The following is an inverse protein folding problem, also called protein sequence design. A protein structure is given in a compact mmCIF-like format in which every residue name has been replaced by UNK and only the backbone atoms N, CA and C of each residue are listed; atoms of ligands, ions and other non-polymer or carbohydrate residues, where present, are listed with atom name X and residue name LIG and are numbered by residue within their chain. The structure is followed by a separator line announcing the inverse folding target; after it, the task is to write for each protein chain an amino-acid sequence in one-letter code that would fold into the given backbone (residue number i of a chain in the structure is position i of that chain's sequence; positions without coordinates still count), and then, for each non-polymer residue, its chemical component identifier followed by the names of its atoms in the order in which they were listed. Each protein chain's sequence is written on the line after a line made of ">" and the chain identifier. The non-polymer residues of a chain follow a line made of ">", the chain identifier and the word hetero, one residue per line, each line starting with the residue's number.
data_IF_085305220756
#
_entry.id   IF_085305220756
#
_cell.length_a   1.000
_cell.length_b   1.000
_cell.length_c   1.000
_cell.angle_alpha   90.00
_cell.angle_beta   90.00
_cell.angle_gamma   90.00
#
_symmetry.space_group_name_H-M   'P 1'
#
loop_
_entity.id
_entity.type
_entity.pdbx_description
1 polymer ?
#
# COMPACT_ATOMS: atom_id res chain seq x y z
N UNK A 1 -38.22 14.30 -3.59
CA UNK A 1 -37.50 13.84 -4.39
C UNK A 1 -35.98 13.32 -3.55
N UNK A 2 -35.97 12.23 -3.11
CA UNK A 2 -35.19 11.58 -2.75
C UNK A 2 -34.83 10.03 -3.28
N UNK A 3 -34.19 9.66 -4.52
CA UNK A 3 -34.44 8.67 -5.28
C UNK A 3 -33.47 8.76 -6.32
N UNK A 4 -32.24 9.80 -6.55
CA UNK A 4 -31.43 9.49 -7.81
C UNK A 4 -29.97 9.07 -7.15
N UNK A 5 -29.98 9.89 -6.38
CA UNK A 5 -28.36 9.78 -5.75
C UNK A 5 -27.40 8.85 -5.69
N UNK A 6 -28.18 7.60 -5.61
CA UNK A 6 -27.88 5.93 -5.61
C UNK A 6 -27.05 5.42 -7.00
N UNK A 7 -27.36 5.81 -7.91
CA UNK A 7 -27.65 5.32 -9.21
C UNK A 7 -26.06 5.67 -10.09
N UNK A 8 -25.52 7.20 -9.71
CA UNK A 8 -24.12 7.16 -10.16
C UNK A 8 -23.27 8.24 -9.39
N UNK A 9 -23.00 7.37 -8.47
CA UNK A 9 -21.84 7.55 -7.90
C UNK A 9 -20.95 6.14 -7.35
N UNK A 10 -20.57 5.95 -8.56
CA UNK A 10 -19.51 4.78 -9.24
C UNK A 10 -19.30 4.03 -7.63
N UNK A 11 -19.66 3.46 -6.97
CA UNK A 11 -18.73 2.83 -5.80
C UNK A 11 -17.76 1.72 -5.68
N UNK A 12 -16.56 2.25 -6.11
CA UNK A 12 -15.78 1.08 -6.27
C UNK A 12 -16.37 -0.13 -5.95
N UNK A 13 -16.42 -1.37 -6.21
CA UNK A 13 -16.90 -2.67 -6.22
C UNK A 13 -15.53 -3.19 -5.29
N UNK A 14 -15.51 -3.69 -4.34
CA UNK A 14 -14.61 -4.62 -3.11
C UNK A 14 -13.60 -5.34 -3.60
N UNK A 15 -13.98 -5.99 -4.90
CA UNK A 15 -13.09 -6.76 -5.93
C UNK A 15 -12.23 -5.63 -6.58
N UNK A 16 -12.57 -5.01 -7.40
CA UNK A 16 -11.30 -3.90 -7.71
C UNK A 16 -10.37 -3.42 -6.85
N UNK A 17 -10.77 -2.76 -5.90
CA UNK A 17 -10.31 -2.43 -4.63
C UNK A 17 -9.38 -3.89 -4.22
N UNK A 18 -9.56 -4.86 -4.34
CA UNK A 18 -8.82 -5.93 -3.67
C UNK A 18 -7.56 -6.21 -4.93
N UNK A 19 -8.48 -6.34 -6.08
CA UNK A 19 -6.95 -6.36 -7.33
C UNK A 19 -6.44 -4.99 -7.37
N UNK A 20 -6.52 -3.83 -7.04
CA UNK A 20 -5.75 -2.37 -6.85
C UNK A 20 -4.83 -2.51 -5.60
N UNK A 21 -4.97 -3.54 -4.65
CA UNK A 21 -4.09 -3.52 -3.51
C UNK A 21 -3.31 -4.88 -3.75
N UNK A 22 -3.61 -5.97 -4.30
CA UNK A 22 -3.11 -6.89 -4.95
C UNK A 22 -1.81 -6.59 -5.78
N UNK A 23 -1.91 -5.31 -7.05
CA UNK A 23 -1.14 -4.87 -7.45
C UNK A 23 -0.13 -3.83 -7.29
N UNK A 24 -0.99 -3.34 -6.26
CA UNK A 24 0.19 -1.48 -5.75
C UNK A 24 1.93 -2.40 -5.15
N UNK A 25 2.55 -1.96 -5.54
CA UNK A 25 3.88 -1.81 -5.48
C UNK A 25 4.01 0.08 -5.03
N UNK A 26 5.66 0.03 -4.72
CA UNK A 26 5.61 1.44 -4.12
C UNK A 26 6.69 1.79 -5.40
N UNK A 27 6.11 3.43 -5.60
CA UNK A 27 6.21 4.02 -6.65
C UNK A 27 7.79 4.46 -6.80
N UNK A 28 8.57 4.30 -7.82
CA UNK A 28 10.09 4.87 -7.26
C UNK A 28 10.13 6.51 -7.32
N UNK A 29 10.96 6.92 -5.84
CA UNK A 29 11.06 7.80 -5.21
C UNK A 29 10.02 8.41 -4.26
N UNK A 30 8.90 7.16 -4.27
CA UNK A 30 7.93 7.57 -3.15
C UNK A 30 8.33 7.08 -1.36
N UNK A 31 8.13 8.07 -0.96
CA UNK A 31 8.71 7.80 0.61
C UNK A 31 8.37 6.45 1.07
N UNK A 32 8.97 5.94 2.00
CA UNK A 32 7.93 4.91 2.78
C UNK A 32 6.96 4.81 3.78
N UNK A 33 6.59 6.12 4.02
CA UNK A 33 5.44 6.64 4.97
C UNK A 33 4.68 6.83 3.75
N UNK A 34 4.58 7.42 2.42
CA UNK A 34 3.42 7.69 1.98
C UNK A 34 3.20 6.26 0.95
N UNK A 35 4.09 5.66 1.16
CA UNK A 35 3.40 4.13 0.35
C UNK A 35 2.91 3.78 1.52
N UNK A 36 3.19 3.38 3.23
CA UNK A 36 2.55 2.98 3.84
C UNK A 36 1.18 3.41 4.19
N UNK A 37 0.82 5.47 3.79
CA UNK A 37 -0.73 5.71 3.81
C UNK A 37 -1.00 5.53 2.62
N UNK A 38 -0.28 4.83 1.50
CA UNK A 38 -1.72 4.62 0.53
C UNK A 38 -1.84 3.28 0.37
N UNK A 39 -1.04 2.29 1.35
CA UNK A 39 -1.27 0.58 1.35
C UNK A 39 -2.51 0.92 2.73
N UNK A 40 -2.56 1.84 3.54
CA UNK A 40 -3.53 1.54 4.40
C UNK A 40 -4.76 2.19 3.96
N UNK A 41 -4.46 3.03 2.53
CA UNK A 41 -5.69 3.15 2.03
C UNK A 41 -6.48 2.30 1.48
N UNK A 42 -5.81 2.04 0.39
CA UNK A 42 -6.26 0.68 -0.31
C UNK A 42 -6.90 -0.87 0.41
N UNK A 43 -5.88 -1.23 1.83
CA UNK A 43 -6.54 -2.29 2.60
C UNK A 43 -7.82 -1.75 2.77
N UNK A 44 -8.24 -0.70 3.38
CA UNK A 44 -9.45 -0.07 3.82
C UNK A 44 -10.74 -0.58 2.88
N UNK A 45 -10.25 -0.21 2.02
CA UNK A 45 -11.18 -0.32 0.69
C UNK A 45 -11.71 -1.85 0.05
N UNK A 46 -10.14 -2.45 0.13
CA UNK A 46 -10.29 -4.19 -0.45
C UNK A 46 -11.08 -4.68 0.71
N UNK A 47 -10.71 -4.02 1.95
CA UNK A 47 -11.57 -5.10 3.19
C UNK A 47 -12.42 -4.39 3.92
N UNK A 48 -12.84 -3.57 3.54
CA UNK A 48 -14.24 -2.94 4.29
C UNK A 48 -14.91 -3.31 5.19
N UNK A 49 -15.14 -4.67 5.07
CA UNK A 49 -16.37 -5.42 5.45
C UNK A 49 -15.47 -6.20 6.80
N UNK A 50 -13.90 -6.50 6.55
CA UNK A 50 -13.34 -7.04 7.91
C UNK A 50 -12.92 -6.52 9.36
N UNK A 51 -12.40 -7.12 10.37
CA UNK A 51 -12.17 -6.53 11.14
C UNK A 51 -10.44 -5.53 10.83
N UNK A 52 -10.40 -4.67 11.57
CA UNK A 52 -9.24 -3.80 11.10
C UNK A 52 -7.88 -4.51 11.30
N UNK A 53 -8.37 -5.50 12.32
CA UNK A 53 -7.06 -6.21 12.92
C UNK A 53 -6.11 -7.01 11.64
N UNK A 54 -7.42 -7.05 10.68
CA UNK A 54 -7.10 -7.94 9.25
C UNK A 54 -6.24 -7.14 8.61
N UNK A 55 -6.89 -5.81 8.22
CA UNK A 55 -6.41 -5.09 7.20
C UNK A 55 -4.89 -5.06 7.43
N UNK A 56 -4.53 -4.60 8.96
CA UNK A 56 -3.35 -4.25 9.36
C UNK A 56 -2.31 -5.59 8.61
N UNK A 57 -3.00 -6.59 9.30
CA UNK A 57 -1.89 -8.00 8.49
C UNK A 57 -1.46 -7.83 7.49
N UNK A 58 -2.85 -7.37 6.81
CA UNK A 58 -2.35 -7.59 5.24
C UNK A 58 -1.56 -6.65 4.40
N UNK A 59 -1.61 -5.25 5.26
CA UNK A 59 -0.97 -4.24 4.81
C UNK A 59 0.44 -4.34 5.30
N UNK A 60 0.80 -4.78 6.25
CA UNK A 60 1.88 -5.39 6.84
C UNK A 60 2.56 -6.04 6.12
N UNK A 61 1.88 -7.20 5.85
CA UNK A 61 2.76 -8.33 4.68
C UNK A 61 2.46 -7.68 3.55
N UNK A 62 2.05 -7.15 2.26
CA UNK A 62 2.17 -6.32 1.64
C UNK A 62 3.42 -5.35 1.32
N UNK A 63 3.15 -4.47 2.49
CA UNK A 63 4.42 -3.58 2.49
C UNK A 63 5.69 -3.74 2.37
N UNK A 64 5.91 -4.94 3.34
CA UNK A 64 7.08 -5.88 3.45
C UNK A 64 7.88 -6.92 2.16
N UNK A 65 6.62 -7.18 1.06
CA UNK A 65 6.85 -8.30 0.11
C UNK A 65 7.34 -7.37 -0.71
N UNK A 66 7.37 -5.90 -0.32
CA UNK A 66 7.89 -5.06 -1.91
C UNK A 66 9.84 -4.97 -1.90
N UNK A 67 10.29 -4.91 -3.24
CA UNK A 67 12.00 -5.46 -2.89
C UNK A 67 12.60 -3.88 -2.56
N UNK A 68 11.76 -2.49 -2.88
CA UNK A 68 12.26 -1.66 -2.28
C UNK A 68 12.92 -1.27 -1.56
N UNK A 69 12.04 -1.64 -0.37
CA UNK A 69 12.88 -1.47 1.00
C UNK A 69 14.35 -2.10 1.22
N UNK A 70 14.47 -3.28 0.25
CA UNK A 70 16.07 -3.54 0.13
C UNK A 70 16.82 -2.10 -0.68
N UNK A 71 16.46 -1.97 -1.35
CA UNK A 71 17.27 -0.38 -2.34
C UNK A 71 17.39 0.49 -1.37
N UNK A 72 16.21 1.18 -0.78
CA UNK A 72 17.38 2.07 0.13
C UNK A 72 17.82 1.81 1.43
N UNK A 73 17.74 0.20 1.83
CA UNK A 73 18.76 -0.16 2.80
C UNK A 73 19.94 -0.14 1.93
N UNK A 74 20.48 -1.01 0.77
CA UNK A 74 21.50 -0.64 0.26
C UNK A 74 22.17 0.17 -0.19
N UNK A 75 21.18 1.73 -0.70
CA UNK A 75 21.88 3.02 -0.55
C UNK A 75 22.22 3.34 0.45
N UNK A 76 21.84 3.13 1.99
CA UNK A 76 22.79 3.35 3.03
C UNK A 76 23.71 2.72 3.40
N UNK A 77 23.52 1.00 3.27
CA UNK A 77 24.71 0.56 3.14
C UNK A 77 25.75 0.35 2.20
N UNK A 78 25.98 0.94 1.15
CA UNK A 78 27.07 1.30 0.40
C UNK A 78 27.47 2.50 0.85
N UNK A 79 27.17 3.50 1.44
CA UNK A 79 27.29 4.66 1.71
C UNK A 79 28.80 4.32 2.98
N UNK A 80 28.29 3.30 3.44
CA UNK A 80 29.33 2.73 4.86
C UNK A 80 30.56 1.82 4.73
N UNK A 81 31.23 1.65 3.68
CA UNK A 81 32.02 0.90 3.66
C UNK A 81 33.47 1.88 3.74
N UNK A 82 33.86 1.42 5.42
CA UNK A 82 35.27 2.09 5.09
C UNK A 82 36.22 1.61 3.85
N UNK A 83 36.90 3.02 3.51
CA UNK A 83 37.73 2.58 2.37
C UNK A 83 38.66 2.09 3.12
N UNK A 84 39.01 0.81 3.43
CA UNK A 84 40.25 0.53 3.53
C UNK A 84 41.25 0.41 2.56
N UNK A 85 42.10 1.52 2.85
CA UNK A 85 43.19 1.60 2.44
C UNK A 85 43.54 2.81 2.04
#
# INVERSE_FOLDING_TARGET
>A
MRNMEGRFGAKELQDTSRVKFQQAEQITGESLEDWADRMLTFVTLAFRNLPQKHNMQEAISKFCQDDSVYQEAETHACIKRPRLI
#
